data_IF_575145747134
#
_entry.id   IF_575145747134
#
_cell.length_a   1.000
_cell.length_b   1.000
_cell.length_c   1.000
_cell.angle_alpha   90.00
_cell.angle_beta   90.00
_cell.angle_gamma   90.00
#
_symmetry.space_group_name_H-M   'P 1'
#
loop_
_entity.id
_entity.type
_entity.pdbx_description
1 polymer ?
#
# COMPACT_ATOMS: atom_id res chain seq x y z
N UNK A 1 46.57 38.32 -70.56
CA UNK A 1 45.52 38.03 -69.63
C UNK A 1 46.09 37.08 -68.38
N UNK A 2 46.63 37.10 -67.08
CA UNK A 2 47.67 36.50 -66.16
C UNK A 2 46.11 36.72 -65.04
N UNK A 3 45.59 36.03 -64.69
CA UNK A 3 44.76 35.92 -64.06
C UNK A 3 45.31 35.43 -62.55
N UNK A 4 45.08 36.85 -61.65
CA UNK A 4 45.98 36.67 -60.32
C UNK A 4 45.06 35.54 -59.42
N UNK A 5 45.45 34.29 -59.47
CA UNK A 5 44.62 33.84 -58.06
C UNK A 5 45.23 34.67 -56.82
N UNK A 6 44.17 34.86 -56.03
CA UNK A 6 43.82 35.55 -54.87
C UNK A 6 44.03 33.86 -53.76
N UNK A 7 44.83 33.90 -53.32
CA UNK A 7 44.77 32.50 -52.36
C UNK A 7 44.77 33.56 -51.43
N UNK A 8 43.66 32.48 -50.50
CA UNK A 8 43.05 33.29 -49.71
C UNK A 8 43.33 31.84 -48.36
N UNK A 9 44.78 31.32 -48.30
CA UNK A 9 45.16 31.03 -47.36
C UNK A 9 44.92 31.94 -45.97
N UNK A 10 44.49 31.47 -45.00
CA UNK A 10 45.09 32.26 -43.79
C UNK A 10 46.18 31.51 -43.17
N UNK A 11 47.53 32.44 -43.44
CA UNK A 11 48.55 32.26 -42.79
C UNK A 11 48.07 32.13 -40.87
N UNK A 12 48.56 31.09 -40.22
CA UNK A 12 48.54 30.93 -39.48
C UNK A 12 49.36 31.51 -38.52
N UNK A 13 50.32 31.87 -39.11
CA UNK A 13 51.95 32.41 -38.70
C UNK A 13 51.46 33.81 -38.87
N UNK A 14 51.06 34.95 -39.68
CA UNK A 14 50.94 36.16 -39.52
C UNK A 14 49.51 36.42 -38.51
N UNK A 15 48.91 35.23 -38.56
CA UNK A 15 47.49 35.66 -37.09
C UNK A 15 48.08 35.19 -35.73
N UNK A 16 49.17 34.59 -35.50
CA UNK A 16 49.94 34.44 -34.23
C UNK A 16 51.24 35.49 -34.21
N UNK A 17 51.41 36.31 -35.01
CA UNK A 17 52.37 37.88 -34.94
C UNK A 17 51.27 38.50 -34.77
N UNK A 18 50.28 38.58 -35.33
CA UNK A 18 49.34 39.51 -35.02
C UNK A 18 48.81 39.92 -33.47
N UNK A 19 48.59 38.26 -32.96
CA UNK A 19 48.48 37.88 -31.85
C UNK A 19 49.28 39.08 -30.56
N UNK A 20 50.92 38.22 -30.86
CA UNK A 20 51.65 38.39 -30.23
C UNK A 20 51.73 40.22 -29.99
N UNK A 21 51.65 40.89 -30.62
CA UNK A 21 51.53 42.80 -31.33
C UNK A 21 50.40 43.01 -30.29
N UNK A 22 49.37 42.66 -29.99
CA UNK A 22 48.36 42.77 -29.61
C UNK A 22 48.37 41.96 -28.01
N UNK A 23 49.41 41.52 -27.57
CA UNK A 23 49.39 40.65 -25.92
C UNK A 23 49.38 41.39 -24.99
N UNK A 24 49.64 42.80 -24.51
CA UNK A 24 49.08 43.40 -23.64
C UNK A 24 47.49 44.37 -23.37
N UNK A 25 47.32 44.20 -24.80
CA UNK A 25 45.63 44.23 -24.78
C UNK A 25 44.66 42.96 -24.54
N UNK A 26 45.26 42.17 -24.93
CA UNK A 26 44.53 40.65 -24.98
C UNK A 26 44.61 40.32 -23.57
N UNK A 27 46.11 40.50 -22.79
CA UNK A 27 46.22 40.43 -21.30
C UNK A 27 45.00 41.14 -20.43
N UNK A 28 45.44 42.74 -20.55
CA UNK A 28 44.56 43.90 -19.88
C UNK A 28 43.16 43.22 -20.09
N UNK A 29 42.44 43.25 -21.39
CA UNK A 29 41.26 42.87 -21.62
C UNK A 29 40.55 41.58 -20.34
N UNK A 30 41.48 40.54 -20.79
CA UNK A 30 41.56 39.11 -20.02
C UNK A 30 41.31 39.15 -18.50
N UNK A 31 42.24 39.77 -18.10
CA UNK A 31 42.50 40.08 -16.87
C UNK A 31 41.59 41.28 -15.88
N UNK A 32 41.24 41.97 -16.58
CA UNK A 32 39.58 43.15 -16.18
C UNK A 32 38.56 42.06 -16.10
N UNK A 33 38.41 41.34 -17.14
CA UNK A 33 37.11 40.73 -17.09
C UNK A 33 37.12 39.23 -15.79
N UNK A 34 37.92 38.70 -15.86
CA UNK A 34 38.20 38.05 -14.81
C UNK A 34 38.53 38.47 -13.39
N UNK A 35 38.86 39.87 -13.29
CA UNK A 35 38.82 40.27 -11.97
C UNK A 35 37.20 40.87 -11.62
N UNK A 36 36.01 41.24 -12.65
CA UNK A 36 35.06 41.55 -12.70
C UNK A 36 34.00 40.46 -12.40
N UNK A 37 34.29 38.89 -12.83
CA UNK A 37 34.05 37.89 -12.42
C UNK A 37 34.38 37.37 -11.10
N UNK A 38 35.71 37.48 -10.91
CA UNK A 38 35.87 37.18 -9.34
C UNK A 38 35.35 37.64 -8.50
N UNK A 39 35.26 39.24 -8.21
CA UNK A 39 34.01 40.34 -7.87
C UNK A 39 33.19 39.57 -7.42
N UNK A 40 32.36 39.56 -8.78
CA UNK A 40 31.20 38.56 -8.38
C UNK A 40 31.09 37.59 -8.06
N UNK A 41 31.58 36.25 -8.10
CA UNK A 41 31.68 34.99 -7.91
C UNK A 41 32.55 35.25 -6.08
N UNK A 42 32.80 36.21 -5.45
CA UNK A 42 33.26 36.41 -4.19
C UNK A 42 32.16 37.19 -3.36
N UNK A 43 31.36 37.87 -4.06
CA UNK A 43 29.86 38.81 -3.45
C UNK A 43 28.75 37.87 -4.23
N UNK A 44 28.66 36.98 -4.56
CA UNK A 44 27.55 36.02 -4.72
C UNK A 44 26.95 35.81 -3.57
N UNK A 45 25.84 35.76 -3.06
CA UNK A 45 25.45 34.51 -2.09
C UNK A 45 25.86 33.21 -1.91
N UNK A 46 26.42 32.77 -0.88
CA UNK A 46 26.82 31.40 -0.97
C UNK A 46 25.31 30.60 -0.36
N UNK A 47 25.69 29.53 -1.02
CA UNK A 47 24.62 28.48 -1.14
C UNK A 47 25.03 26.96 -0.25
N UNK A 48 24.20 26.80 0.54
CA UNK A 48 24.46 25.56 1.28
C UNK A 48 23.70 24.43 0.99
N UNK A 49 23.95 23.01 1.03
CA UNK A 49 23.28 21.79 -0.05
C UNK A 49 23.09 21.32 1.75
N UNK A 50 21.88 20.70 1.85
CA UNK A 50 21.50 20.00 2.34
C UNK A 50 21.02 18.76 1.42
N UNK A 51 21.28 17.43 2.29
CA UNK A 51 20.45 16.33 1.16
C UNK A 51 20.12 15.49 2.63
N UNK A 52 19.29 14.71 2.01
CA UNK A 52 17.91 13.73 3.29
C UNK A 52 17.72 12.51 2.12
N UNK A 53 18.08 11.54 3.03
CA UNK A 53 17.42 10.31 2.65
C UNK A 53 15.47 9.93 2.90
N UNK A 54 15.37 9.31 2.25
CA UNK A 54 13.30 9.81 2.55
C UNK A 54 12.99 8.10 2.47
N UNK A 55 12.42 7.29 3.70
CA UNK A 55 12.23 6.68 3.37
C UNK A 55 10.35 6.52 3.08
N UNK A 56 9.80 6.13 1.99
CA UNK A 56 8.27 5.70 1.86
C UNK A 56 7.55 4.83 2.76
N UNK A 57 6.52 5.60 3.24
CA UNK A 57 5.78 4.41 4.49
C UNK A 57 5.15 3.36 3.86
N UNK A 58 5.24 2.60 4.77
CA UNK A 58 4.70 1.31 4.73
C UNK A 58 3.88 0.67 5.64
N UNK A 59 3.00 -0.38 5.61
CA UNK A 59 2.92 -1.08 6.15
C UNK A 59 2.89 -2.46 6.23
N UNK A 60 2.62 -3.81 6.88
CA UNK A 60 2.90 -5.01 6.94
C UNK A 60 1.61 -5.62 6.29
N UNK A 61 2.02 -6.10 5.41
CA UNK A 61 0.69 -7.56 4.74
C UNK A 61 0.65 -8.55 6.29
N UNK A 62 -0.35 -10.04 5.56
CA UNK A 62 -0.31 -10.37 7.06
C UNK A 62 0.95 -11.79 7.19
N UNK A 63 1.44 -11.83 5.68
CA UNK A 63 2.71 -12.55 5.80
C UNK A 63 4.27 -11.74 6.29
N UNK A 64 3.53 -10.55 6.79
CA UNK A 64 4.74 -10.07 7.43
C UNK A 64 5.59 -9.31 6.47
N UNK A 65 5.45 -9.10 5.21
CA UNK A 65 6.04 -8.38 3.92
C UNK A 65 5.61 -7.00 3.81
N UNK A 66 6.44 -6.04 3.85
CA UNK A 66 6.36 -4.77 3.77
C UNK A 66 5.70 -4.22 2.51
N UNK A 67 4.97 -3.43 2.02
CA UNK A 67 4.19 -2.83 1.37
C UNK A 67 3.93 -1.37 1.35
N UNK A 68 4.49 -0.64 0.85
CA UNK A 68 4.59 0.67 0.75
C UNK A 68 3.26 1.44 0.04
N UNK A 69 3.28 2.52 1.05
CA UNK A 69 1.58 3.11 0.78
C UNK A 69 1.78 3.46 -0.65
N UNK A 70 2.90 3.82 -1.17
CA UNK A 70 2.90 4.72 -2.56
C UNK A 70 4.27 4.39 -3.52
N UNK A 71 4.17 4.57 -4.96
CA UNK A 71 5.08 3.88 -5.62
C UNK A 71 6.26 5.05 -5.06
N UNK A 72 7.56 5.55 -4.92
CA UNK A 72 8.63 5.82 -4.56
C UNK A 72 8.54 6.80 -5.87
N UNK A 73 8.29 6.20 -7.28
CA UNK A 73 8.89 7.29 -8.33
C UNK A 73 7.58 8.29 -8.29
N UNK A 74 6.09 7.50 -7.75
CA UNK A 74 5.46 8.59 -8.28
C UNK A 74 5.30 10.05 -7.07
N UNK A 75 5.80 9.25 -6.21
CA UNK A 75 6.16 10.50 -4.82
C UNK A 75 7.11 11.49 -5.26
N UNK A 76 8.90 11.29 -5.98
CA UNK A 76 9.30 11.84 -6.23
C UNK A 76 8.85 12.64 -7.86
N UNK A 77 8.18 12.32 -8.66
CA UNK A 77 7.42 12.97 -9.81
C UNK A 77 6.25 13.95 -8.81
N UNK A 78 5.60 13.59 -8.26
CA UNK A 78 5.08 14.65 -7.16
C UNK A 78 5.85 15.97 -6.19
N UNK A 79 6.97 15.53 -5.85
CA UNK A 79 7.54 16.33 -5.28
C UNK A 79 7.90 17.45 -6.24
N UNK A 80 8.61 16.64 -7.45
CA UNK A 80 9.36 17.12 -8.44
C UNK A 80 8.43 18.39 -8.96
N UNK A 81 7.40 17.88 -9.13
CA UNK A 81 6.20 19.29 -9.92
C UNK A 81 5.89 20.28 -8.84
N UNK A 82 5.50 19.87 -7.62
CA UNK A 82 5.32 20.73 -6.70
C UNK A 82 6.66 21.72 -6.65
N UNK A 83 8.03 21.35 -6.41
CA UNK A 83 8.83 21.77 -5.42
C UNK A 83 9.85 22.33 -6.40
N UNK A 84 9.88 21.81 -7.60
CA UNK A 84 10.71 22.55 -8.89
C UNK A 84 10.04 22.62 -10.05
N UNK A 85 9.28 22.28 -10.60
CA UNK A 85 8.79 22.81 -11.88
C UNK A 85 7.87 23.59 -11.52
N UNK A 86 6.67 23.84 -10.76
CA UNK A 86 6.08 25.08 -10.74
C UNK A 86 6.62 25.77 -9.59
N UNK A 87 7.71 26.02 -9.10
CA UNK A 87 8.72 26.96 -9.05
C UNK A 87 9.72 27.78 -9.98
N UNK A 88 9.84 27.24 -10.67
CA UNK A 88 10.25 27.66 -11.93
C UNK A 88 9.93 28.81 -12.33
N UNK A 89 11.28 29.62 -12.20
CA UNK A 89 10.91 31.00 -12.80
C UNK A 89 10.35 32.25 -11.42
N UNK A 90 10.07 31.34 -10.12
CA UNK A 90 9.31 32.45 -9.06
C UNK A 90 11.26 33.08 -8.70
N UNK A 91 11.24 33.98 -8.52
CA UNK A 91 11.99 35.14 -8.14
C UNK A 91 11.66 34.98 -6.48
N UNK A 92 12.85 35.38 -5.76
CA UNK A 92 12.91 35.85 -4.23
C UNK A 92 12.88 34.40 -3.23
N UNK A 93 13.19 33.09 -3.76
CA UNK A 93 13.14 32.38 -2.69
C UNK A 93 14.44 32.22 -2.25
N UNK A 94 14.40 31.56 -0.74
CA UNK A 94 15.85 31.54 0.00
C UNK A 94 16.36 30.36 0.09
N UNK A 95 15.57 29.43 -0.90
CA UNK A 95 16.16 27.66 -1.17
C UNK A 95 15.49 27.47 -2.85
N UNK A 96 16.35 26.44 -2.98
CA UNK A 96 16.14 25.85 -4.21
C UNK A 96 16.15 24.39 -4.39
N UNK A 97 15.36 23.67 -4.56
CA UNK A 97 15.63 22.30 -4.93
C UNK A 97 16.15 21.78 -6.44
N UNK A 98 17.13 20.88 -5.68
CA UNK A 98 18.15 20.67 -6.55
C UNK A 98 17.90 19.41 -7.64
N UNK A 99 17.76 18.54 -6.80
CA UNK A 99 17.07 17.22 -6.99
C UNK A 99 15.97 16.47 -6.13
N UNK A 100 15.06 15.72 -6.86
CA UNK A 100 14.99 14.72 -6.02
C UNK A 100 14.78 13.36 -7.01
N UNK A 101 15.65 12.58 -6.08
CA UNK A 101 15.34 10.81 -7.00
C UNK A 101 15.45 9.72 -6.39
N UNK A 102 14.99 8.68 -7.18
CA UNK A 102 15.13 7.31 -6.16
C UNK A 102 16.61 6.89 -6.24
N UNK A 103 16.56 5.82 -4.95
CA UNK A 103 17.73 5.40 -4.58
C UNK A 103 17.99 3.93 -5.53
N UNK A 104 19.20 4.09 -6.69
CA UNK A 104 18.97 2.72 -7.47
C UNK A 104 19.20 1.38 -6.38
N UNK A 105 18.48 0.56 -7.01
CA UNK A 105 18.36 -0.84 -6.52
C UNK A 105 17.66 -0.42 -5.18
N UNK A 106 16.86 0.51 -4.98
CA UNK A 106 16.09 0.40 -3.38
C UNK A 106 14.86 1.01 -3.84
N UNK A 107 13.66 0.59 -4.10
CA UNK A 107 12.67 1.19 -4.35
C UNK A 107 11.84 1.66 -3.26
N UNK A 108 12.41 1.82 -1.70
CA UNK A 108 11.84 2.09 -0.92
C UNK A 108 12.09 3.06 -0.16
N UNK A 109 13.25 3.79 -0.72
CA UNK A 109 13.65 5.06 -0.72
C UNK A 109 14.37 6.13 -1.53
N UNK A 110 14.12 7.54 -1.49
CA UNK A 110 14.30 8.51 -2.45
C UNK A 110 15.20 9.59 -1.54
N UNK A 111 16.24 10.35 -2.39
CA UNK A 111 17.02 11.38 -2.29
C UNK A 111 16.10 12.73 -2.40
N UNK A 112 16.44 13.75 -1.18
CA UNK A 112 15.75 15.14 -1.77
C UNK A 112 17.23 16.07 -1.68
N UNK A 113 17.71 16.87 -2.58
CA UNK A 113 18.24 18.03 -2.37
C UNK A 113 18.31 19.05 -2.51
N UNK A 114 18.39 20.08 -1.59
CA UNK A 114 17.85 21.25 -1.91
C UNK A 114 19.41 22.05 -0.94
N UNK A 115 19.34 23.26 -1.51
CA UNK A 115 20.24 24.24 -1.39
C UNK A 115 19.61 25.91 -1.13
N UNK A 116 20.44 26.25 -0.09
CA UNK A 116 19.71 27.47 0.35
C UNK A 116 20.73 28.10 1.08
N UNK A 117 19.92 29.63 1.20
CA UNK A 117 20.88 30.67 1.73
C UNK A 117 21.76 30.22 2.91
N UNK A 118 21.24 29.81 3.62
CA UNK A 118 21.97 28.77 5.34
C UNK A 118 21.75 27.23 5.09
N UNK A 119 22.46 26.47 6.19
CA UNK A 119 21.56 25.19 6.31
C UNK A 119 20.53 25.30 7.14
N UNK A 120 19.92 25.85 7.96
CA UNK A 120 18.76 26.04 8.76
C UNK A 120 17.78 25.97 7.65
N UNK A 121 18.25 26.91 6.37
CA UNK A 121 16.61 27.16 5.67
C UNK A 121 16.72 25.58 4.66
N UNK A 122 17.82 25.00 4.25
CA UNK A 122 17.88 23.79 3.36
C UNK A 122 16.70 22.91 4.19
N UNK A 123 17.32 22.75 5.57
CA UNK A 123 16.55 21.56 6.29
C UNK A 123 15.27 21.60 6.63
N UNK A 124 15.16 23.17 6.90
CA UNK A 124 13.43 23.80 7.19
C UNK A 124 12.61 22.98 5.81
N UNK A 125 13.35 23.09 4.76
CA UNK A 125 12.65 22.81 3.24
C UNK A 125 12.39 21.92 3.20
N UNK A 126 13.69 20.76 3.42
CA UNK A 126 13.17 19.48 3.42
C UNK A 126 12.24 18.74 4.28
N UNK A 127 12.65 19.25 5.95
CA UNK A 127 11.46 18.70 6.66
C UNK A 127 10.27 19.01 6.18
N UNK A 128 9.46 20.43 5.38
CA UNK A 128 8.13 20.61 5.22
C UNK A 128 8.04 19.71 3.69
N UNK A 129 8.95 19.75 2.78
CA UNK A 129 8.59 18.64 1.76
C UNK A 129 8.01 16.71 2.74
N UNK A 130 8.86 16.72 3.16
CA UNK A 130 8.77 15.21 3.96
C UNK A 130 7.74 15.21 4.62
N UNK A 131 7.53 16.60 5.21
CA UNK A 131 6.17 16.20 6.36
C UNK A 131 4.56 16.72 5.38
N UNK A 132 4.65 17.51 4.47
CA UNK A 132 3.67 17.39 3.05
C UNK A 132 3.23 16.01 2.68
N UNK A 133 4.26 15.70 2.42
CA UNK A 133 3.86 14.05 2.21
C UNK A 133 3.37 13.40 3.30
N UNK A 134 3.80 13.22 4.82
CA UNK A 134 3.51 12.43 5.31
C UNK A 134 2.26 12.49 6.10
N UNK A 135 2.21 14.10 5.66
CA UNK A 135 0.40 14.13 5.46
C UNK A 135 -0.30 13.38 5.03
N UNK A 136 -0.10 13.88 4.02
CA UNK A 136 -0.81 12.95 2.63
C UNK A 136 -0.52 11.54 3.00
N UNK A 137 0.53 10.58 2.91
CA UNK A 137 0.33 9.50 3.89
C UNK A 137 -0.14 8.90 5.57
N UNK A 138 -0.08 9.80 5.92
CA UNK A 138 -1.33 9.77 7.07
C UNK A 138 -2.51 9.54 6.76
N UNK A 139 -3.40 10.03 5.75
CA UNK A 139 -4.49 9.81 5.72
C UNK A 139 -5.01 8.58 5.45
N UNK A 140 -3.91 7.43 4.16
CA UNK A 140 -3.81 6.58 3.74
C UNK A 140 -3.54 5.57 4.83
N UNK A 141 -2.37 5.72 5.80
CA UNK A 141 -2.89 4.89 6.96
C UNK A 141 -3.89 4.97 7.75
N UNK A 142 -4.38 5.79 8.21
CA UNK A 142 -5.83 6.38 8.56
C UNK A 142 -6.64 5.29 8.26
N UNK A 143 -6.80 5.51 6.68
CA UNK A 143 -7.81 4.52 5.98
C UNK A 143 -7.18 3.15 6.27
N UNK A 144 -6.44 2.91 6.27
CA UNK A 144 -5.78 1.00 6.47
C UNK A 144 -6.42 0.93 7.56
N UNK A 145 -5.85 1.59 8.90
CA UNK A 145 -5.83 1.31 10.18
C UNK A 145 -7.67 1.64 10.66
N UNK A 146 -8.24 2.33 9.98
CA UNK A 146 -9.72 2.11 9.86
C UNK A 146 -11.09 0.76 9.47
N UNK A 147 -10.18 0.83 8.15
CA UNK A 147 -10.85 -0.64 7.45
C UNK A 147 -9.92 -1.81 8.61
N UNK A 148 -8.97 -2.31 9.28
CA UNK A 148 -9.10 -3.21 9.60
C UNK A 148 -9.45 -2.90 11.32
N UNK A 149 -9.93 -2.15 12.07
CA UNK A 149 -11.18 -1.86 12.57
C UNK A 149 -12.30 -2.63 12.45
N UNK A 150 -12.92 -1.90 10.99
CA UNK A 150 -13.98 -2.33 10.48
C UNK A 150 -13.93 -4.21 10.53
N UNK A 151 -13.00 -4.81 9.80
CA UNK A 151 -12.55 -5.71 9.77
C UNK A 151 -12.48 -6.67 11.02
N UNK A 152 -11.94 -6.41 12.15
CA UNK A 152 -11.98 -6.56 13.70
C UNK A 152 -13.03 -6.28 14.15
N UNK A 153 -13.95 -5.16 13.95
CA UNK A 153 -15.52 -5.67 14.68
C UNK A 153 -16.48 -6.28 13.94
N UNK A 154 -16.14 -7.11 12.73
CA UNK A 154 -17.01 -7.97 11.65
C UNK A 154 -16.69 -9.01 12.37
N UNK A 155 -15.12 -9.49 12.56
CA UNK A 155 -14.54 -10.88 13.29
C UNK A 155 -15.53 -10.73 14.55
N UNK A 156 -15.48 -9.86 15.14
CA UNK A 156 -16.13 -9.98 16.66
C UNK A 156 -17.98 -10.03 17.05
N UNK A 157 -18.34 -9.33 15.53
CA UNK A 157 -19.71 -9.94 15.34
C UNK A 157 -19.96 -11.34 15.05
N UNK A 158 -18.86 -12.08 14.63
CA UNK A 158 -18.74 -12.54 13.90
C UNK A 158 -19.12 -14.09 15.17
N UNK A 159 -17.77 -14.11 16.25
CA UNK A 159 -17.16 -14.63 16.88
C UNK A 159 -18.44 -14.48 18.03
N UNK A 160 -19.12 -13.15 18.40
CA UNK A 160 -20.23 -13.06 19.31
C UNK A 160 -21.28 -13.79 19.10
N UNK A 161 -21.92 -13.80 17.05
CA UNK A 161 -23.19 -14.63 16.77
C UNK A 161 -22.83 -16.19 16.69
N UNK A 162 -21.43 -16.63 16.48
CA UNK A 162 -21.26 -17.93 16.52
C UNK A 162 -21.42 -18.51 18.19
N UNK A 163 -20.65 -18.02 18.72
CA UNK A 163 -20.86 -18.20 20.55
C UNK A 163 -22.50 -18.17 21.04
N UNK A 164 -22.88 -16.96 20.55
CA UNK A 164 -24.10 -16.57 21.47
C UNK A 164 -25.48 -17.59 20.59
N UNK A 165 -25.68 -17.35 19.77
CA UNK A 165 -26.34 -17.82 18.95
C UNK A 165 -26.32 -19.13 18.40
N UNK A 166 -25.50 -19.63 17.56
CA UNK A 166 -25.25 -20.54 17.02
C UNK A 166 -24.86 -21.88 17.64
N UNK A 167 -23.77 -21.87 18.59
CA UNK A 167 -23.34 -22.61 19.64
C UNK A 167 -24.46 -22.81 20.82
N UNK A 168 -24.98 -22.03 21.11
CA UNK A 168 -26.12 -21.81 22.25
C UNK A 168 -27.28 -22.59 21.54
N UNK A 169 -27.84 -22.62 20.08
CA UNK A 169 -28.74 -22.96 19.63
C UNK A 169 -28.70 -24.67 19.87
N UNK A 170 -26.91 -24.98 18.70
CA UNK A 170 -26.85 -26.30 19.12
C UNK A 170 -26.93 -27.28 20.82
N UNK A 171 -26.32 -26.78 21.70
CA UNK A 171 -26.63 -27.06 23.05
C UNK A 171 -28.37 -26.72 23.13
N UNK A 172 -28.71 -25.66 22.88
CA UNK A 172 -29.98 -26.40 23.40
C UNK A 172 -30.96 -27.53 22.82
N UNK A 173 -30.45 -27.66 21.39
CA UNK A 173 -30.92 -28.48 20.65
C UNK A 173 -30.34 -30.57 21.63
N UNK A 174 -28.77 -30.45 21.57
CA UNK A 174 -28.58 -31.44 22.57
C UNK A 174 -29.19 -31.51 23.75
N UNK A 175 -29.41 -30.71 24.77
CA UNK A 175 -30.29 -30.02 25.95
C UNK A 175 -31.67 -30.90 25.73
N UNK A 176 -32.30 -30.37 24.77
CA UNK A 176 -33.55 -31.07 24.15
C UNK A 176 -33.85 -32.51 24.07
N UNK A 177 -33.01 -32.61 23.26
CA UNK A 177 -32.92 -34.53 23.08
C UNK A 177 -32.67 -35.12 24.32
N UNK A 178 -31.41 -34.05 25.17
CA UNK A 178 -31.29 -35.52 26.44
C UNK A 178 -32.41 -35.06 27.33
N UNK A 179 -33.07 -33.88 27.81
CA UNK A 179 -33.87 -33.90 28.75
C UNK A 179 -35.38 -34.03 28.62
N UNK A 180 -35.79 -34.29 27.10
CA UNK A 180 -37.13 -33.88 26.73
C UNK A 180 -37.04 -35.33 25.97
N UNK A 181 -36.75 -35.40 24.66
CA UNK A 181 -36.90 -36.67 24.34
C UNK A 181 -36.32 -38.06 24.68
N UNK A 182 -35.51 -38.04 25.44
CA UNK A 182 -35.51 -39.40 25.65
C UNK A 182 -35.90 -39.66 26.62
N UNK A 183 -36.50 -39.09 27.97
CA UNK A 183 -36.78 -38.93 28.81
C UNK A 183 -38.29 -39.35 28.11
N UNK A 184 -39.02 -38.83 27.21
CA UNK A 184 -40.29 -38.94 26.82
C UNK A 184 -40.52 -40.61 26.38
N UNK A 185 -39.16 -41.13 25.28
CA UNK A 185 -39.66 -41.83 24.69
C UNK A 185 -39.51 -43.49 25.63
N UNK A 186 -38.57 -42.98 26.89
CA UNK A 186 -38.39 -43.86 27.70
C UNK A 186 -39.84 -44.33 28.62
N UNK A 187 -40.77 -43.14 28.83
CA UNK A 187 -42.14 -42.82 29.93
C UNK A 187 -42.87 -43.94 28.89
N UNK A 188 -42.52 -43.67 27.11
CA UNK A 188 -43.44 -44.38 26.21
C UNK A 188 -43.40 -45.02 26.10
N UNK A 189 -41.93 -45.91 26.01
CA UNK A 189 -41.65 -47.74 26.03
C UNK A 189 -41.90 -48.05 27.59
N UNK A 190 -42.79 -47.79 28.65
CA UNK A 190 -42.85 -47.70 29.97
C UNK A 190 -44.64 -47.93 30.17
N UNK A 191 -45.13 -47.08 29.03
CA UNK A 191 -46.71 -47.07 28.65
C UNK A 191 -47.04 -48.04 27.55
N UNK A 192 -46.47 -48.67 27.22
CA UNK A 192 -46.26 -49.46 26.24
C UNK A 192 -47.42 -50.15 25.34
N UNK A 193 -47.93 -50.42 26.14
CA UNK A 193 -49.44 -51.10 25.41
C UNK A 193 -50.60 -50.57 24.14
N UNK A 194 -50.35 -49.12 24.75
CA UNK A 194 -52.10 -48.45 24.20
C UNK A 194 -51.70 -47.42 22.67
N UNK A 195 -50.27 -47.39 21.86
CA UNK A 195 -50.30 -46.94 21.21
C UNK A 195 -49.33 -45.64 20.54
N UNK A 196 -48.91 -46.11 20.05
CA UNK A 196 -48.40 -44.89 19.84
C UNK A 196 -47.57 -44.54 18.46
N UNK A 197 -48.44 -44.83 17.30
CA UNK A 197 -47.85 -43.78 15.91
C UNK A 197 -48.04 -42.20 15.89
N UNK A 198 -49.18 -41.89 16.67
CA UNK A 198 -48.80 -40.53 16.76
C UNK A 198 -47.59 -39.65 18.03
N UNK A 199 -46.71 -40.91 18.90
CA UNK A 199 -46.42 -40.04 19.68
C UNK A 199 -44.85 -40.17 18.67
N UNK A 200 -44.54 -41.16 17.80
CA UNK A 200 -43.22 -41.52 16.89
C UNK A 200 -43.72 -40.71 16.03
N UNK A 201 -44.76 -40.28 15.39
CA UNK A 201 -44.93 -39.28 14.25
C UNK A 201 -44.12 -37.65 14.70
N UNK A 202 -45.05 -37.54 15.90
CA UNK A 202 -44.37 -36.75 16.94
C UNK A 202 -42.93 -36.03 16.81
N UNK A 203 -41.95 -37.42 16.65
CA UNK A 203 -40.58 -37.38 16.95
C UNK A 203 -40.09 -36.88 15.29
N UNK A 204 -40.72 -37.60 14.80
CA UNK A 204 -39.90 -36.96 13.40
C UNK A 204 -40.70 -35.49 12.99
N UNK A 205 -41.73 -35.26 13.62
CA UNK A 205 -41.75 -33.60 13.54
C UNK A 205 -41.23 -32.62 14.45
N UNK A 206 -40.57 -33.48 15.43
CA UNK A 206 -39.19 -32.84 15.93
C UNK A 206 -37.88 -32.57 15.26
N UNK A 207 -37.52 -33.14 14.39
CA UNK A 207 -36.74 -33.51 13.49
C UNK A 207 -36.40 -32.21 12.38
N UNK A 208 -37.57 -31.96 11.75
CA UNK A 208 -37.72 -31.20 10.53
C UNK A 208 -38.31 -29.91 11.23
N UNK A 209 -38.83 -29.35 12.39
CA UNK A 209 -39.38 -28.25 13.01
C UNK A 209 -37.98 -27.74 13.84
N UNK A 210 -37.23 -28.53 14.35
CA UNK A 210 -36.22 -27.57 15.27
C UNK A 210 -35.07 -28.06 14.33
N UNK A 211 -34.53 -28.99 13.88
CA UNK A 211 -32.73 -29.46 13.33
C UNK A 211 -32.77 -28.85 12.11
N UNK A 212 -33.89 -29.22 11.35
CA UNK A 212 -33.75 -28.48 9.74
C UNK A 212 -33.79 -27.32 9.39
N UNK A 213 -34.49 -26.32 9.87
CA UNK A 213 -34.65 -24.73 9.83
C UNK A 213 -33.34 -24.37 11.16
N UNK A 214 -32.61 -24.79 11.93
CA UNK A 214 -32.16 -24.16 12.42
C UNK A 214 -30.38 -24.33 11.71
N UNK A 215 -30.17 -25.56 10.76
CA UNK A 215 -29.15 -25.60 10.09
C UNK A 215 -29.70 -24.77 9.45
N UNK A 216 -30.69 -24.18 8.47
CA UNK A 216 -30.91 -23.44 7.28
C UNK A 216 -30.43 -21.73 7.73
N UNK A 217 -31.03 -21.77 8.72
CA UNK A 217 -31.09 -20.04 9.43
C UNK A 217 -29.17 -20.05 9.18
N UNK A 218 -28.32 -21.03 9.63
CA UNK A 218 -26.69 -20.56 9.94
C UNK A 218 -26.28 -20.27 8.39
N UNK A 219 -26.75 -21.53 7.61
CA UNK A 219 -26.73 -21.08 6.34
C UNK A 219 -26.99 -19.72 5.27
N UNK A 220 -27.91 -19.34 6.07
CA UNK A 220 -28.36 -18.08 5.02
C UNK A 220 -27.39 -16.79 5.70
N UNK A 221 -27.38 -16.84 7.20
CA UNK A 221 -26.76 -15.96 7.82
C UNK A 221 -25.00 -16.08 7.49
N UNK A 222 -24.50 -16.72 7.38
CA UNK A 222 -23.40 -16.63 6.46
C UNK A 222 -23.08 -16.97 4.89
N UNK A 223 -24.35 -16.89 4.38
CA UNK A 223 -24.43 -16.34 3.18
C UNK A 223 -24.85 -15.13 3.05
N UNK A 224 -25.53 -14.48 3.90
CA UNK A 224 -25.10 -12.50 3.77
C UNK A 224 -24.22 -11.81 4.31
N UNK A 225 -23.78 -12.82 4.64
CA UNK A 225 -22.51 -11.64 5.43
C UNK A 225 -21.23 -12.07 3.88
N UNK A 226 -20.91 -12.86 3.06
CA UNK A 226 -20.35 -13.29 2.50
C UNK A 226 -20.36 -12.33 1.23
N UNK A 227 -21.89 -12.29 1.14
CA UNK A 227 -21.99 -10.96 0.13
C UNK A 227 -21.60 -9.80 0.25
N UNK A 228 -21.65 -9.36 1.68
CA UNK A 228 -21.11 -8.05 2.48
C UNK A 228 -19.99 -8.17 2.13
N UNK A 229 -19.08 -9.40 2.31
CA UNK A 229 -17.66 -9.12 1.66
C UNK A 229 -16.74 -8.29 0.31
N UNK A 230 -17.93 -9.48 -0.44
CA UNK A 230 -17.88 -9.17 -1.64
C UNK A 230 -18.28 -8.03 -2.20
N UNK A 231 -19.22 -7.24 -1.61
CA UNK A 231 -19.74 -6.13 -2.16
C UNK A 231 -18.43 -5.03 -1.59
N UNK A 232 -17.94 -5.47 -0.50
CA UNK A 232 -16.74 -4.42 0.23
C UNK A 232 -15.63 -4.23 -0.88
N UNK A 233 -15.14 -6.13 -1.51
CA UNK A 233 -14.11 -6.16 -1.82
C UNK A 233 -14.51 -5.41 -3.26
N UNK A 234 -15.55 -5.00 -4.05
CA UNK A 234 -15.97 -4.53 -5.28
C UNK A 234 -15.78 -3.18 -5.23
N UNK A 235 -16.05 -2.51 -3.96
CA UNK A 235 -15.79 -0.71 -3.59
C UNK A 235 -14.84 -0.70 -3.56
N UNK A 236 -13.68 -1.81 -3.19
CA UNK A 236 -11.54 -1.46 -3.19
C UNK A 236 -11.59 -1.24 -4.42
N UNK A 237 -12.01 -2.72 -5.22
CA UNK A 237 -11.70 -2.60 -6.91
C UNK A 237 -12.40 -1.55 -7.68
N UNK A 238 -13.25 -0.65 -7.30
CA UNK A 238 -14.27 -0.05 -7.99
C UNK A 238 -13.64 1.28 -7.49
N UNK A 239 -12.57 1.72 -6.58
CA UNK A 239 -12.31 3.30 -6.43
C UNK A 239 -11.17 3.50 -6.91
N UNK A 240 -10.92 3.33 -8.10
CA UNK A 240 -10.54 3.71 -9.15
C UNK A 240 -9.44 5.06 -8.99
N UNK A 241 -9.95 5.96 -7.84
CA UNK A 241 -9.69 7.33 -8.14
C UNK A 241 -8.64 7.79 -7.05
N UNK A 242 -8.01 7.33 -6.64
CA UNK A 242 -7.12 8.00 -5.35
C UNK A 242 -5.49 7.53 -6.00
N UNK A 243 -4.88 8.43 -6.76
CA UNK A 243 -3.90 8.91 -7.56
C UNK A 243 -2.84 7.96 -6.90
N UNK A 244 -2.35 7.10 -7.50
CA UNK A 244 -0.86 6.69 -8.46
C UNK A 244 -0.57 5.63 -7.61
N UNK A 245 0.35 4.63 -7.30
CA UNK A 245 1.16 3.87 -6.83
C UNK A 245 1.39 3.48 -4.96
N UNK A 246 1.38 4.52 -4.74
CA UNK A 246 0.92 4.46 -3.29
C UNK A 246 -0.41 3.52 -2.63
N UNK A 247 -1.63 3.51 -3.87
CA UNK A 247 -2.51 2.86 -3.10
C UNK A 247 -2.53 1.54 -3.26
N UNK A 248 -1.70 1.01 -4.89
CA UNK A 248 -1.85 -0.55 -5.26
C UNK A 248 -1.34 -1.26 -3.89
N UNK A 249 -0.73 -1.07 -3.62
CA UNK A 249 0.10 -1.64 -2.43
C UNK A 249 -1.09 -1.77 -1.17
N UNK A 250 -1.89 -0.88 -0.63
CA UNK A 250 -2.89 -0.98 0.61
C UNK A 250 -3.73 -1.49 -0.17
N UNK A 251 -4.16 -1.21 -1.29
CA UNK A 251 -5.37 -2.20 -1.90
C UNK A 251 -5.23 -3.64 -1.91
N UNK A 252 -3.85 -4.05 -2.10
CA UNK A 252 -3.68 -5.55 -2.74
C UNK A 252 -3.44 -6.29 -1.01
N UNK A 253 -2.95 -5.77 0.11
CA UNK A 253 -3.13 -6.37 1.04
C UNK A 253 -4.58 -6.00 2.11
N UNK A 254 -5.70 -5.24 1.52
CA UNK A 254 -6.72 -5.25 1.62
C UNK A 254 -7.45 -5.93 0.96
N UNK A 255 -6.94 -6.33 -0.60
CA UNK A 255 -8.07 -7.60 -0.87
C UNK A 255 -7.93 -8.73 -0.17
N UNK A 256 -6.31 -9.24 -0.03
CA UNK A 256 -5.63 -10.26 0.21
C UNK A 256 -6.22 -10.60 1.83
N UNK A 257 -7.06 -9.98 2.72
CA UNK A 257 -7.39 -9.64 4.14
C UNK A 257 -9.10 -9.94 3.94
N UNK A 258 -9.26 -9.85 2.56
CA UNK A 258 -10.75 -9.77 2.56
C UNK A 258 -11.34 -11.32 1.72
N UNK A 259 -10.19 -11.63 1.06
CA UNK A 259 -10.31 -13.31 0.15
C UNK A 259 -10.12 -14.39 1.28
N UNK A 260 -9.07 -13.97 2.26
CA UNK A 260 -9.16 -14.82 3.41
C UNK A 260 -10.15 -15.17 4.27
N UNK A 261 -11.15 -14.07 4.13
CA UNK A 261 -12.52 -14.22 5.11
C UNK A 261 -13.48 -14.75 4.59
N UNK A 262 -13.11 -14.35 3.04
CA UNK A 262 -14.36 -15.00 1.78
C UNK A 262 -14.16 -16.56 2.17
N UNK A 263 -13.05 -16.90 1.99
CA UNK A 263 -12.58 -18.43 1.73
C UNK A 263 -13.12 -19.07 3.01
N UNK A 264 -12.99 -18.57 4.23
CA UNK A 264 -13.22 -19.27 5.36
C UNK A 264 -15.09 -19.11 5.87
N UNK A 265 -15.50 -18.03 5.33
CA UNK A 265 -17.02 -18.16 5.23
C UNK A 265 -17.35 -19.17 4.38
N UNK A 266 -17.31 -19.52 2.99
CA UNK A 266 -17.61 -20.18 2.15
C UNK A 266 -17.17 -22.27 2.67
N UNK A 267 -16.34 -22.40 3.37
CA UNK A 267 -15.53 -23.30 3.91
C UNK A 267 -16.42 -23.58 5.46
N UNK A 268 -17.36 -22.81 5.96
CA UNK A 268 -18.19 -22.27 6.75
C UNK A 268 -19.73 -22.88 6.92
N UNK A 269 -20.05 -22.25 5.46
CA UNK A 269 -20.91 -22.65 4.78
C UNK A 269 -21.38 -24.37 3.74
N UNK A 270 -20.13 -24.28 3.63
CA UNK A 270 -19.80 -25.90 3.14
C UNK A 270 -20.03 -26.74 3.82
N UNK A 271 -19.61 -26.75 5.75
CA UNK A 271 -19.82 -27.47 6.43
C UNK A 271 -21.61 -27.61 6.68
N UNK A 272 -22.32 -26.68 7.15
CA UNK A 272 -23.47 -26.45 7.31
C UNK A 272 -24.55 -26.84 5.98
N UNK A 273 -24.35 -27.19 4.67
CA UNK A 273 -24.91 -27.66 3.84
C UNK A 273 -24.51 -29.39 4.00
N UNK A 274 -23.44 -29.67 4.74
CA UNK A 274 -23.59 -30.89 4.62
C UNK A 274 -23.99 -31.64 5.19
N UNK A 275 -24.27 -31.45 6.70
CA UNK A 275 -24.93 -31.08 8.01
C UNK A 275 -26.38 -30.96 7.67
N UNK A 276 -27.10 -30.30 6.83
CA UNK A 276 -28.29 -30.57 6.52
C UNK A 276 -28.49 -31.75 5.76
N UNK A 277 -27.65 -32.08 4.84
CA UNK A 277 -27.48 -32.79 3.71
C UNK A 277 -27.41 -34.49 4.80
N UNK A 278 -27.27 -35.00 5.54
CA UNK A 278 -26.78 -35.51 6.54
C UNK A 278 -28.32 -36.24 7.56
N UNK A 279 -28.69 -34.44 7.90
CA UNK A 279 -30.06 -34.93 8.37
C UNK A 279 -30.84 -35.05 7.47
N UNK A 280 -31.17 -34.64 6.19
CA UNK A 280 -32.09 -34.77 5.52
C UNK A 280 -32.11 -36.43 4.52
N UNK A 281 -31.12 -36.98 4.30
CA UNK A 281 -30.73 -38.25 3.70
C UNK A 281 -30.27 -39.49 5.02
N UNK A 282 -29.86 -39.03 5.86
CA UNK A 282 -29.60 -40.14 6.95
C UNK A 282 -30.73 -40.12 8.23
N UNK A 283 -30.81 -39.27 8.45
CA UNK A 283 -31.83 -38.76 10.23
C UNK A 283 -32.95 -38.99 9.82
N UNK A 284 -33.18 -37.95 9.02
CA UNK A 284 -34.86 -38.26 8.60
C UNK A 284 -35.36 -39.44 8.34
N UNK A 285 -35.48 -40.31 6.94
CA UNK A 285 -35.47 -41.42 6.48
C UNK A 285 -34.78 -42.57 7.63
N UNK A 286 -34.12 -42.37 8.35
CA UNK A 286 -33.51 -43.86 9.28
C UNK A 286 -35.10 -43.71 10.75
N UNK A 287 -35.27 -42.26 10.85
CA UNK A 287 -36.85 -42.25 11.85
C UNK A 287 -37.75 -42.59 11.15
N UNK A 288 -38.39 -42.46 9.96
CA UNK A 288 -39.80 -42.70 9.34
C UNK A 288 -39.64 -44.20 9.01
N UNK A 289 -37.94 -45.15 8.50
CA UNK A 289 -38.16 -46.20 8.32
C UNK A 289 -38.06 -46.99 9.91
N UNK A 290 -38.00 -46.12 10.90
CA UNK A 290 -38.61 -47.09 12.38
C UNK A 290 -39.81 -46.96 12.75
N UNK A 291 -40.25 -45.53 12.32
CA UNK A 291 -42.15 -45.27 12.74
C UNK A 291 -42.40 -46.55 12.06
N UNK A 292 -42.55 -46.63 11.04
CA UNK A 292 -42.59 -47.82 9.61
C UNK A 292 -42.87 -49.25 11.04
N UNK A 293 -41.65 -49.65 11.13
CA UNK A 293 -41.01 -50.63 11.52
C UNK A 293 -41.48 -50.39 13.53
N UNK A 294 -41.69 -49.54 13.58
CA UNK A 294 -42.44 -49.08 14.98
C UNK A 294 -43.76 -49.54 14.98
N UNK A 295 -44.40 -49.25 14.03
CA UNK A 295 -45.85 -49.65 13.61
C UNK A 295 -46.29 -50.77 13.34
N UNK A 296 -45.28 -51.83 13.12
CA UNK A 296 -45.38 -53.05 12.87
C UNK A 296 -44.69 -53.92 13.43
N UNK A 297 -43.72 -53.96 14.36
CA UNK A 297 -43.15 -54.89 15.54
C UNK A 297 -43.36 -54.06 16.87
N UNK A 298 -44.23 -54.30 17.40
CA UNK A 298 -43.93 -53.97 19.08
C UNK A 298 -42.74 -52.92 19.73
N UNK A 299 -42.13 -53.37 20.86
CA UNK A 299 -41.57 -52.91 21.58
C UNK A 299 -40.15 -52.36 21.49
N UNK A 300 -39.47 -53.59 20.52
CA UNK A 300 -38.10 -54.07 20.21
C UNK A 300 -37.83 -52.65 19.20
N UNK A 301 -38.80 -52.28 18.51
CA UNK A 301 -39.05 -50.58 17.87
C UNK A 301 -38.79 -49.53 17.93
N UNK A 302 -39.25 -49.52 19.04
CA UNK A 302 -39.25 -48.46 20.34
C UNK A 302 -37.75 -48.11 20.87
N UNK A 303 -36.89 -49.55 21.19
CA UNK A 303 -35.75 -49.23 21.50
C UNK A 303 -34.99 -49.17 20.52
N UNK A 304 -34.87 -49.57 19.28
CA UNK A 304 -34.03 -49.24 18.25
C UNK A 304 -34.51 -47.98 17.87
N UNK A 305 -35.27 -47.11 18.37
CA UNK A 305 -35.51 -45.93 17.93
C UNK A 305 -34.61 -44.85 19.04
N UNK A 306 -34.58 -45.04 20.31
CA UNK A 306 -33.91 -44.41 21.40
C UNK A 306 -32.23 -44.55 21.00
N UNK A 307 -31.92 -45.63 20.66
CA UNK A 307 -30.30 -45.95 20.63
C UNK A 307 -30.25 -45.42 18.78
N UNK A 308 -30.88 -44.96 18.52
CA UNK A 308 -30.40 -43.83 16.89
C UNK A 308 -30.56 -42.98 18.13
N UNK A 309 -31.19 -41.84 18.83
CA UNK A 309 -31.48 -41.33 18.97
C UNK A 309 -29.94 -40.86 20.04
N UNK A 310 -29.54 -41.73 20.91
CA UNK A 310 -28.53 -41.75 21.70
C UNK A 310 -27.34 -42.08 20.82
N UNK A 311 -27.27 -42.61 20.38
CA UNK A 311 -25.64 -43.35 19.22
C UNK A 311 -25.05 -42.52 17.83
N UNK A 312 -26.60 -42.11 17.52
CA UNK A 312 -26.41 -41.60 16.06
C UNK A 312 -26.89 -40.16 15.70
N UNK A 313 -27.83 -39.27 16.70
CA UNK A 313 -27.75 -37.69 16.48
C UNK A 313 -27.31 -37.30 17.56
N UNK A 314 -27.20 -37.67 19.24
CA UNK A 314 -26.58 -37.37 20.11
C UNK A 314 -25.22 -36.66 20.08
N UNK A 315 -24.28 -38.09 19.25
CA UNK A 315 -22.89 -37.99 19.34
C UNK A 315 -23.06 -36.77 17.54
N UNK A 316 -23.34 -37.25 16.78
CA UNK A 316 -23.37 -36.30 15.35
C UNK A 316 -23.81 -34.94 15.54
N UNK A 317 -24.29 -34.44 16.91
CA UNK A 317 -24.74 -33.22 17.41
C UNK A 317 -23.80 -32.33 18.11
N UNK A 318 -23.18 -33.61 18.89
CA UNK A 318 -21.59 -32.93 20.17
C UNK A 318 -20.70 -32.81 19.01
N UNK A 319 -20.62 -33.82 17.96
CA UNK A 319 -19.25 -33.22 17.20
C UNK A 319 -19.36 -32.43 16.46
N UNK A 320 -20.64 -32.18 15.96
CA UNK A 320 -20.70 -30.74 15.44
C UNK A 320 -20.72 -29.80 16.41
N UNK A 321 -21.55 -29.27 17.47
CA UNK A 321 -20.61 -28.42 18.55
C UNK A 321 -19.39 -27.93 18.74
N UNK A 322 -18.47 -29.53 19.02
CA UNK A 322 -17.18 -29.12 18.95
C UNK A 322 -16.60 -29.11 18.06
N UNK A 323 -16.81 -29.29 16.68
CA UNK A 323 -16.39 -28.95 15.30
C UNK A 323 -16.57 -26.88 15.52
N UNK A 324 -17.91 -26.32 16.09
CA UNK A 324 -18.04 -25.11 15.82
C UNK A 324 -17.56 -24.25 17.55
N UNK A 325 -16.76 -25.05 18.50
CA UNK A 325 -16.30 -24.64 19.20
C UNK A 325 -15.13 -24.80 19.22
N UNK A 326 -14.22 -25.78 18.16
CA UNK A 326 -13.15 -26.00 18.15
C UNK A 326 -12.43 -25.16 16.62
N UNK A 327 -13.11 -25.45 15.90
CA UNK A 327 -12.60 -25.56 14.43
C UNK A 327 -12.86 -24.12 14.23
N UNK A 328 -14.02 -23.68 14.14
CA UNK A 328 -14.64 -22.68 13.42
C UNK A 328 -14.70 -21.13 14.43
N UNK A 329 -14.25 -21.62 15.46
CA UNK A 329 -14.48 -20.22 16.36
C UNK A 329 -12.85 -20.23 16.52
N UNK A 330 -12.03 -20.83 16.55
CA UNK A 330 -10.47 -21.10 16.40
C UNK A 330 -9.82 -20.33 15.10
N UNK A 331 -10.50 -20.00 14.21
CA UNK A 331 -10.35 -19.69 12.45
C UNK A 331 -10.50 -17.94 12.65
N UNK A 332 -11.59 -17.79 13.86
CA UNK A 332 -12.38 -16.67 13.76
C UNK A 332 -11.51 -15.83 15.25
N UNK A 333 -11.02 -16.49 16.32
CA UNK A 333 -9.74 -15.92 17.22
C UNK A 333 -8.75 -15.60 16.00
N UNK A 334 -8.16 -16.40 15.62
CA UNK A 334 -6.74 -16.55 14.38
C UNK A 334 -6.70 -15.48 13.89
N UNK A 335 -7.93 -15.48 12.92
CA UNK A 335 -8.19 -14.21 12.39
C UNK A 335 -8.00 -12.62 12.96
N UNK A 336 -8.62 -12.55 14.39
CA UNK A 336 -9.02 -11.45 14.78
C UNK A 336 -7.80 -11.32 15.27
N UNK A 337 -6.68 -12.44 15.85
CA UNK A 337 -5.13 -11.79 16.42
C UNK A 337 -4.36 -11.47 15.27
N UNK A 338 -4.42 -12.08 13.80
CA UNK A 338 -4.02 -11.20 12.69
C UNK A 338 -4.30 -9.74 12.05
N UNK A 339 -5.28 -9.63 12.57
CA UNK A 339 -6.08 -8.36 12.34
C UNK A 339 -5.51 -7.43 13.85
N UNK A 340 -5.61 -7.87 14.98
CA UNK A 340 -4.98 -7.39 16.02
C UNK A 340 -3.98 -6.84 16.40
N UNK A 341 -2.80 -7.88 15.36
CA UNK A 341 -1.64 -7.70 15.04
C UNK A 341 -0.77 -6.46 14.20
N UNK A 342 -1.72 -7.04 12.68
CA UNK A 342 -1.80 -5.83 12.18
C UNK A 342 -1.81 -4.14 12.20
N UNK A 343 -2.96 -4.09 13.42
CA UNK A 343 -2.78 -3.15 14.02
C UNK A 343 -1.92 -2.17 14.94
N UNK A 344 -0.87 -3.58 15.43
CA UNK A 344 -0.07 -2.72 16.32
C UNK A 344 1.23 -1.72 15.37
N UNK A 345 1.52 -0.51 16.28
CA UNK A 345 2.37 0.69 15.61
C UNK A 345 3.18 0.10 14.80
N UNK A 346 4.23 -0.92 15.50
CA UNK A 346 5.05 -1.72 14.81
C UNK A 346 4.98 -2.15 13.39
N UNK A 347 3.77 -2.49 12.55
CA UNK A 347 3.63 -2.89 11.49
C UNK A 347 3.41 -1.65 10.98
N UNK A 348 2.60 -0.67 10.71
CA UNK A 348 2.90 0.46 9.93
C UNK A 348 3.98 1.89 10.28
N UNK A 349 4.28 2.03 9.37
CA UNK A 349 5.20 3.52 9.42
C UNK A 349 5.19 4.67 8.50
N UNK A 350 5.02 5.27 8.59
CA UNK A 350 4.69 7.08 7.89
C UNK A 350 6.20 7.22 7.18
N UNK A 351 5.94 7.92 5.90
CA UNK A 351 6.98 8.17 5.39
C UNK A 351 7.81 9.34 6.49
N UNK A 352 8.78 9.32 6.74
CA UNK A 352 10.34 9.69 7.47
C UNK A 352 11.61 9.92 6.76
N UNK A 353 12.13 10.74 7.04
CA UNK A 353 14.05 10.81 7.15
C UNK A 353 14.47 10.19 7.37
N UNK A 354 15.55 9.10 7.07
CA UNK A 354 16.11 7.77 7.91
C UNK A 354 17.29 7.63 8.78
N UNK A 355 18.12 9.05 8.25
CA UNK A 355 18.69 9.49 8.88
C UNK A 355 18.67 11.11 9.20
N UNK A 356 19.96 11.62 10.46
CA UNK A 356 20.38 12.90 9.95
C UNK A 356 20.11 13.62 8.71
N UNK A 357 19.89 14.80 8.73
CA UNK A 357 20.34 15.73 7.25
C UNK A 357 21.58 16.10 6.86
N UNK A 358 22.14 15.18 6.20
CA UNK A 358 23.60 15.81 5.65
C UNK A 358 23.39 17.21 5.24
N UNK A 359 24.34 18.03 6.05
CA UNK A 359 24.85 18.96 5.52
C UNK A 359 25.93 19.79 5.21
N UNK A 360 26.34 21.03 3.68
CA UNK A 360 27.07 20.91 3.64
C UNK A 360 27.85 22.05 4.51
N UNK A 361 29.20 21.54 4.84
CA UNK A 361 29.92 22.81 5.86
C UNK A 361 31.11 23.33 5.33
N UNK A 362 30.36 23.82 3.61
CA UNK A 362 30.82 25.16 2.79
C UNK A 362 30.01 24.94 2.54
N UNK A 363 29.77 26.52 1.45
CA UNK A 363 29.08 26.87 0.68
C UNK A 363 29.35 26.23 -0.49
N UNK A 364 28.34 25.36 -1.68
CA UNK A 364 28.30 24.42 -2.86
C UNK A 364 28.21 25.47 -3.96
N UNK A 365 27.95 26.42 -3.58
CA UNK A 365 27.99 27.51 -4.92
C UNK A 365 28.19 29.04 -4.60
N UNK A 366 28.43 29.74 -5.05
CA UNK A 366 28.61 29.55 -6.79
C UNK A 366 29.71 28.57 -6.42
N UNK A 367 29.91 28.24 -7.60
CA UNK A 367 31.94 27.29 -7.82
C UNK A 367 32.29 28.20 -7.98
N UNK A 368 33.24 29.18 -7.04
CA UNK A 368 33.87 30.57 -7.60
C UNK A 368 35.29 30.23 -8.47
N UNK A 369 35.60 29.20 -8.15
CA UNK A 369 37.22 28.11 -9.33
C UNK A 369 36.83 28.44 -10.46
N UNK A 370 35.33 27.68 -10.70
CA UNK A 370 34.79 27.40 -12.05
C UNK A 370 34.69 28.71 -12.92
N UNK A 371 33.67 29.47 -11.81
CA UNK A 371 33.09 30.87 -12.53
C UNK A 371 34.75 31.65 -13.33
N UNK A 372 35.46 31.75 -12.21
CA UNK A 372 36.85 32.62 -12.73
C UNK A 372 37.54 31.88 -13.77
N UNK A 373 37.62 30.66 -13.68
CA UNK A 373 38.10 29.93 -14.64
C UNK A 373 37.79 29.77 -16.49
N UNK A 374 36.39 29.66 -16.11
CA UNK A 374 35.37 29.29 -16.83
C UNK A 374 35.44 30.71 -17.89
N UNK A 375 35.43 32.05 -17.19
CA UNK A 375 35.65 33.08 -17.84
C UNK A 375 36.64 34.12 -18.27
N UNK A 376 37.94 33.48 -17.57
CA UNK A 376 39.21 33.53 -18.13
C UNK A 376 39.27 32.81 -19.34
N UNK A 377 38.84 31.97 -19.30
CA UNK A 377 39.16 31.09 -21.06
C UNK A 377 38.51 32.00 -22.04
N UNK A 378 36.99 31.71 -21.58
CA UNK A 378 36.07 32.82 -22.45
C UNK A 378 36.50 34.31 -23.01
N UNK A 379 37.22 35.03 -22.43
CA UNK A 379 37.44 36.38 -22.28
C UNK A 379 39.07 36.16 -23.02
N UNK A 380 39.42 35.32 -22.47
CA UNK A 380 40.98 35.23 -24.00
C UNK A 380 40.49 34.67 -25.07
N UNK A 381 39.58 34.01 -25.51
CA UNK A 381 39.35 33.77 -26.84
C UNK A 381 38.68 34.76 -27.36
N UNK A 382 37.37 35.62 -26.65
CA UNK A 382 36.73 36.49 -27.24
C UNK A 382 38.07 37.89 -27.54
N UNK A 383 39.10 37.89 -26.54
CA UNK A 383 40.06 38.95 -26.83
C UNK A 383 40.76 38.97 -27.78
N UNK A 384 41.29 37.82 -28.18
CA UNK A 384 41.94 37.21 -29.28
C UNK A 384 41.87 37.74 -30.29
N UNK A 385 39.89 37.21 -30.19
CA UNK A 385 39.01 37.17 -31.59
C UNK A 385 39.04 38.61 -31.89
N UNK A 386 38.84 39.32 -30.94
CA UNK A 386 38.27 41.25 -30.98
C UNK A 386 39.54 41.22 -31.21
N UNK A 387 40.70 41.34 -31.08
CA UNK A 387 42.02 41.53 -31.75
C UNK A 387 42.05 41.84 -33.09
N UNK A 388 42.05 40.87 -33.45
CA UNK A 388 41.95 40.12 -34.93
C UNK A 388 40.55 40.89 -35.87
N UNK A 389 39.85 40.91 -35.49
CA UNK A 389 38.50 42.05 -35.96
C UNK A 389 38.94 43.40 -36.08
N UNK A 390 39.66 43.76 -34.77
CA UNK A 390 39.87 44.81 -34.63
C UNK A 390 41.06 45.59 -35.98
N UNK A 391 42.21 44.57 -35.80
CA UNK A 391 43.57 44.54 -36.93
C UNK A 391 42.78 44.93 -38.33
N UNK A 392 41.78 43.75 -38.32
CA UNK A 392 41.17 43.22 -40.17
C UNK A 392 40.44 45.27 -40.37
N UNK A 393 39.69 45.38 -39.73
CA UNK A 393 39.39 46.59 -39.43
C UNK A 393 40.20 48.37 -39.58
N UNK A 394 41.19 48.06 -39.34
CA UNK A 394 42.13 48.92 -39.44
C UNK A 394 42.98 49.29 -40.59
N UNK A 395 43.42 47.69 -40.75
CA UNK A 395 44.32 47.67 -42.08
C UNK A 395 43.09 48.22 -43.35
N UNK A 396 42.41 47.65 -43.21
CA UNK A 396 41.06 48.72 -44.30
C UNK A 396 40.77 50.20 -44.25
N UNK A 397 40.43 50.82 -43.37
CA UNK A 397 40.47 51.68 -42.96
C UNK A 397 41.73 52.30 -43.45
N UNK A 398 42.92 51.94 -43.13
CA UNK A 398 44.22 52.27 -43.63
C UNK A 398 44.43 51.97 -45.23
N UNK A 399 43.98 51.23 -46.03
CA UNK A 399 44.00 51.32 -47.18
C UNK A 399 43.01 52.20 -47.71
N UNK A 400 41.91 52.51 -47.39
CA UNK A 400 40.83 53.41 -48.01
C UNK A 400 41.65 54.56 -47.92
N UNK A 401 42.37 55.01 -46.73
CA UNK A 401 43.11 56.21 -46.48
C UNK A 401 44.21 56.44 -47.65
N UNK A 402 44.68 55.44 -48.29
CA UNK A 402 46.25 55.55 -49.12
C UNK A 402 45.65 55.31 -50.08
N UNK A 403 44.49 55.00 -50.70
CA UNK A 403 43.91 55.11 -51.82
C UNK A 403 42.90 56.26 -52.42
N UNK A 404 42.32 57.06 -51.31
CA UNK A 404 42.00 58.55 -51.66
C UNK A 404 42.77 59.36 -51.44
#
# INVERSE_FOLDING_TARGET
MQSKKLSDEIDLFELSKKVWVYKKYIFLTTASVSLVAGLYAFTATPLYKATALVEVGYYKNDNGEEILIANTADNVQKLTIKYIDLLKGVEGLDYKVEKISEVKNNKKFFDIEVVAKSNDTAVKQINKMVDDLASEHQNAINAYIELKKVQLANIERQINFLKNNVIVEKQQQIEYIKSTQIPRIDRQITYMKDATIPAARREISAIDDISIPSVRKSIELNTQRLKKYEAELEKIRANKNVGESENIILRQMMEQGIYSQISNLEQSIIAFEQQKQVLLTKSKPDAQNRLDRLVSVELENMQAEKDILVNDKLPSLQRELVNLQTEELNKLLDQRSLVELALKPYNYQNTQIVSDIVISNKPVKPKKASIVVITFLSSLILSVFGVLVYDAIRDRVNKDKREG
#
